data_IF_543684554326
#
_entry.id   IF_543684554326
#
_cell.length_a   1.000
_cell.length_b   1.000
_cell.length_c   1.000
_cell.angle_alpha   90.00
_cell.angle_beta   90.00
_cell.angle_gamma   90.00
#
_symmetry.space_group_name_H-M   'P 1'
#
loop_
_entity.id
_entity.type
_entity.pdbx_description
1 polymer ?
#
# COMPACT_ATOMS: atom_id res chain seq x y z
N UNK A 1 0.28 -10.04 5.07
CA UNK A 1 -0.06 -9.09 4.73
C UNK A 1 -2.00 -9.66 5.72
N UNK A 2 -2.53 -10.46 5.01
CA UNK A 2 -3.87 -11.09 5.69
C UNK A 2 -3.78 -10.96 7.15
N UNK A 3 -2.40 -11.70 7.74
CA UNK A 3 -2.40 -12.09 9.19
C UNK A 3 -3.01 -10.32 9.94
N UNK A 4 -1.98 -9.86 9.58
CA UNK A 4 -1.75 -8.34 9.90
C UNK A 4 -2.88 -7.45 10.02
N UNK A 5 -4.06 -7.60 8.86
CA UNK A 5 -5.12 -6.94 8.48
C UNK A 5 -5.94 -7.72 10.02
N UNK A 6 -6.23 -8.93 9.38
CA UNK A 6 -6.84 -9.48 10.82
C UNK A 6 -6.70 -9.22 11.84
N UNK A 7 -5.18 -9.24 12.68
CA UNK A 7 -4.95 -8.78 13.95
C UNK A 7 -5.42 -7.06 13.97
N UNK A 8 -5.39 -6.62 12.93
CA UNK A 8 -5.84 -5.04 13.16
C UNK A 8 -7.21 -4.95 13.50
N UNK A 9 -8.00 -5.91 13.00
CA UNK A 9 -9.79 -5.84 12.98
C UNK A 9 -9.59 -6.17 13.77
N UNK A 10 -8.82 -7.33 14.44
CA UNK A 10 -9.46 -7.91 16.00
C UNK A 10 -8.91 -6.91 17.28
N UNK A 11 -8.22 -6.11 17.38
CA UNK A 11 -7.53 -5.10 18.08
C UNK A 11 -8.59 -3.87 18.02
N UNK A 12 -9.65 -3.19 16.82
CA UNK A 12 -10.09 -2.40 16.84
C UNK A 12 -11.26 -2.83 17.41
N UNK A 13 -11.84 -4.23 16.99
CA UNK A 13 -13.37 -5.03 17.41
C UNK A 13 -13.31 -4.70 18.92
N UNK A 14 -12.05 -5.78 19.56
CA UNK A 14 -11.38 -5.31 21.29
C UNK A 14 -12.10 -4.21 21.98
N UNK A 15 -10.96 -3.05 21.31
CA UNK A 15 -11.57 -2.02 21.88
C UNK A 15 -12.42 -1.05 22.08
N UNK A 16 -13.45 -1.55 20.72
CA UNK A 16 -14.53 -1.37 20.78
C UNK A 16 -15.47 -1.82 22.06
N UNK A 17 -15.27 -2.54 21.37
CA UNK A 17 -16.30 -4.07 22.62
C UNK A 17 -16.05 -3.38 24.14
N UNK A 18 -14.70 -3.27 24.34
CA UNK A 18 -14.04 -2.78 25.70
C UNK A 18 -14.16 -1.88 26.09
N UNK A 19 -14.45 -0.72 25.47
CA UNK A 19 -15.54 0.36 25.56
C UNK A 19 -16.45 0.68 25.77
N UNK A 20 -17.62 -0.39 24.97
CA UNK A 20 -18.80 -0.57 24.82
C UNK A 20 -19.40 -1.08 26.14
N UNK A 21 -19.05 -2.14 26.68
CA UNK A 21 -19.17 -2.88 28.02
C UNK A 21 -18.63 -2.39 29.26
N UNK A 22 -17.81 -1.46 28.95
CA UNK A 22 -17.46 -0.51 30.26
C UNK A 22 -18.24 0.25 30.70
N UNK A 23 -18.96 1.00 29.78
CA UNK A 23 -19.91 2.06 29.51
C UNK A 23 -21.85 1.37 30.15
N UNK A 24 -21.74 0.29 29.31
CA UNK A 24 -23.01 -0.42 29.80
C UNK A 24 -23.31 -1.11 31.12
N UNK A 25 -22.22 -1.90 31.54
CA UNK A 25 -22.16 -2.45 32.80
C UNK A 25 -21.86 -1.50 33.77
N UNK A 26 -21.53 -0.57 33.91
CA UNK A 26 -21.61 0.31 35.13
C UNK A 26 -19.91 0.09 35.88
N UNK A 27 -19.28 0.06 35.09
CA UNK A 27 -17.87 -0.63 35.61
C UNK A 27 -17.06 0.65 37.32
N UNK A 28 -16.36 0.68 38.32
CA UNK A 28 -16.43 1.59 39.53
C UNK A 28 -15.05 2.09 38.50
N UNK A 29 -15.83 3.49 38.83
CA UNK A 29 -14.30 4.45 38.36
C UNK A 29 -12.88 4.39 37.94
N UNK A 30 -12.42 3.65 38.80
CA UNK A 30 -10.76 3.23 38.41
C UNK A 30 -10.88 1.72 37.29
N UNK A 31 -11.61 1.15 37.29
CA UNK A 31 -11.91 0.10 36.22
C UNK A 31 -12.19 0.71 34.97
N UNK A 32 -13.06 1.28 34.63
CA UNK A 32 -13.92 2.05 34.06
C UNK A 32 -12.75 2.96 33.43
N UNK A 33 -11.80 3.58 33.63
CA UNK A 33 -10.50 4.49 33.40
C UNK A 33 -9.32 3.47 32.92
N UNK A 34 -9.03 2.41 33.65
CA UNK A 34 -8.17 1.00 33.22
C UNK A 34 -8.46 0.72 31.66
N UNK A 35 -10.23 -0.29 31.71
CA UNK A 35 -10.70 -0.53 30.73
C UNK A 35 -10.71 0.67 29.00
N UNK A 36 -10.64 1.96 29.38
CA UNK A 36 -10.92 2.70 28.72
C UNK A 36 -9.74 3.35 28.05
N UNK A 37 -8.43 3.08 28.78
CA UNK A 37 -7.35 3.12 28.61
C UNK A 37 -6.11 1.94 27.40
N UNK A 38 -7.02 0.87 28.03
CA UNK A 38 -6.86 -0.25 27.40
C UNK A 38 -7.15 -0.21 25.99
N UNK A 39 -8.81 -0.43 25.92
CA UNK A 39 -9.33 0.01 24.69
C UNK A 39 -9.34 0.67 23.87
N UNK A 40 -8.90 1.85 24.33
CA UNK A 40 -8.16 2.96 23.26
C UNK A 40 -7.00 2.77 22.78
N UNK A 41 -6.29 2.31 23.85
CA UNK A 41 -4.72 1.89 23.20
C UNK A 41 -4.60 0.55 22.25
N UNK A 42 -5.42 -0.13 22.22
CA UNK A 42 -5.89 -1.45 21.51
C UNK A 42 -6.64 -0.75 19.85
N UNK A 43 -7.43 0.15 19.90
CA UNK A 43 -7.97 1.00 18.98
C UNK A 43 -7.01 1.62 17.97
N UNK A 44 -6.19 2.39 19.06
CA UNK A 44 -4.75 2.91 18.01
C UNK A 44 -3.82 2.13 17.55
N UNK A 45 -3.73 1.05 18.26
CA UNK A 45 -2.56 0.36 17.56
C UNK A 45 -2.80 -0.35 16.30
N UNK A 46 -4.57 -0.85 16.56
CA UNK A 46 -5.14 -1.36 15.38
C UNK A 46 -4.85 -1.08 14.11
N UNK A 47 -5.57 0.51 14.16
CA UNK A 47 -5.81 1.96 13.04
C UNK A 47 -4.80 2.33 12.53
N UNK A 48 -3.10 2.49 13.34
CA UNK A 48 -2.06 2.44 12.74
C UNK A 48 -1.38 1.10 12.13
N UNK A 49 -1.29 -0.17 12.65
CA UNK A 49 -1.39 -0.92 11.34
C UNK A 49 -2.18 -1.38 10.48
N UNK A 50 -3.35 -0.70 10.53
CA UNK A 50 -4.00 -0.50 9.35
C UNK A 50 -3.60 0.44 8.25
N UNK A 51 -3.57 1.61 8.68
CA UNK A 51 -2.63 2.62 8.00
C UNK A 51 -1.50 2.42 7.46
N UNK A 52 -0.21 1.95 8.21
CA UNK A 52 0.67 1.25 7.51
C UNK A 52 0.96 0.65 6.59
N UNK A 53 0.15 -0.39 6.80
CA UNK A 53 0.02 -1.42 5.72
C UNK A 53 -0.60 -1.06 4.26
N UNK A 54 -2.06 -0.44 4.49
CA UNK A 54 -2.44 0.40 3.25
C UNK A 54 -1.65 1.41 2.69
N UNK A 55 -0.37 2.19 3.35
CA UNK A 55 0.42 3.20 3.25
C UNK A 55 1.45 2.34 2.07
N UNK A 56 1.79 1.29 2.80
CA UNK A 56 2.88 0.55 2.30
C UNK A 56 2.75 -0.20 0.71
N UNK A 57 0.99 -0.84 0.55
CA UNK A 57 0.57 -0.66 -0.53
C UNK A 57 0.85 -0.03 -1.46
N UNK A 58 0.16 1.30 -1.14
CA UNK A 58 0.49 2.35 -2.00
C UNK A 58 1.57 2.86 -2.50
N UNK A 59 2.72 2.65 -1.82
CA UNK A 59 3.92 3.28 -2.21
C UNK A 59 4.60 2.15 -2.75
N UNK A 60 4.41 0.33 -2.73
CA UNK A 60 4.83 -0.08 -3.47
C UNK A 60 4.22 -0.54 -4.78
N UNK A 61 3.14 0.35 -5.14
CA UNK A 61 1.98 0.20 -6.11
C UNK A 61 3.20 1.29 -7.26
N UNK A 62 3.52 2.45 -6.21
CA UNK A 62 3.88 4.02 -6.71
C UNK A 62 5.20 3.30 -7.04
N UNK A 63 5.98 2.53 -6.34
CA UNK A 63 7.48 2.30 -6.72
C UNK A 63 7.49 1.35 -8.14
N UNK A 64 6.88 0.14 -7.97
CA UNK A 64 6.43 -0.62 -9.31
C UNK A 64 5.99 0.68 -10.88
N UNK A 65 5.19 1.06 -10.16
CA UNK A 65 5.46 2.44 -11.56
C UNK A 65 6.43 3.07 -12.34
N UNK A 66 7.35 3.82 -11.28
CA UNK A 66 7.97 4.26 -11.45
C UNK A 66 9.40 3.20 -11.93
N UNK A 67 9.55 2.03 -11.79
CA UNK A 67 10.04 1.40 -12.16
C UNK A 67 9.94 1.07 -13.53
N UNK A 68 8.49 0.67 -13.82
CA UNK A 68 7.90 0.50 -15.55
C UNK A 68 8.22 1.84 -16.02
N UNK A 69 8.21 2.86 -15.51
CA UNK A 69 8.80 4.29 -16.47
C UNK A 69 9.46 4.18 -16.80
N UNK A 70 10.82 3.89 -15.72
CA UNK A 70 12.20 3.86 -16.16
C UNK A 70 12.41 3.01 -17.39
N UNK A 71 11.93 1.84 -17.13
CA UNK A 71 11.89 0.82 -18.57
C UNK A 71 11.26 0.94 -19.73
N UNK A 72 10.14 1.54 -19.27
CA UNK A 72 9.48 2.41 -20.50
C UNK A 72 10.19 3.33 -21.51
N UNK A 73 10.56 3.94 -20.57
CA UNK A 73 11.31 5.23 -21.18
C UNK A 73 12.56 4.81 -21.70
N UNK A 74 13.37 4.13 -21.08
CA UNK A 74 15.03 3.56 -21.35
C UNK A 74 14.75 2.64 -23.21
N UNK A 75 12.96 2.17 -23.01
CA UNK A 75 12.58 1.37 -24.69
C UNK A 75 12.38 2.46 -25.54
N UNK A 76 11.42 3.23 -25.14
CA UNK A 76 11.12 4.52 -26.18
C UNK A 76 12.68 5.19 -26.13
N UNK A 77 13.32 5.66 -25.65
CA UNK A 77 14.48 6.80 -25.95
C UNK A 77 15.91 6.01 -26.29
N UNK A 78 15.90 5.46 -25.22
CA UNK A 78 17.34 4.98 -25.35
C UNK A 78 17.64 3.64 -26.31
N UNK A 79 16.97 2.65 -25.92
CA UNK A 79 16.97 1.51 -27.13
C UNK A 79 17.01 1.74 -28.45
N UNK A 80 16.33 2.51 -29.08
CA UNK A 80 16.64 3.04 -30.62
C UNK A 80 18.10 3.17 -30.77
N UNK A 81 18.60 3.56 -30.11
CA UNK A 81 20.20 3.99 -30.50
C UNK A 81 21.14 3.26 -30.35
N UNK A 82 21.22 1.97 -29.75
CA UNK A 82 21.35 0.47 -29.53
C UNK A 82 21.51 -0.07 -30.66
N UNK A 83 22.42 0.76 -31.73
CA UNK A 83 22.31 0.30 -32.91
C UNK A 83 22.73 -1.10 -33.69
N UNK A 84 23.88 -1.25 -32.99
CA UNK A 84 24.89 -2.44 -33.33
C UNK A 84 24.42 -3.81 -33.45
N UNK A 85 23.37 -3.76 -32.21
CA UNK A 85 22.87 -5.45 -31.92
C UNK A 85 21.27 -5.62 -32.46
N UNK A 86 20.55 -4.56 -33.24
CA UNK A 86 19.57 -4.59 -33.86
C UNK A 86 19.49 -5.27 -34.55
N UNK A 87 18.18 -6.16 -35.40
CA UNK A 87 17.66 -6.14 -36.35
C UNK A 87 16.65 -5.25 -36.72
N UNK A 88 16.59 -5.12 -38.45
CA UNK A 88 15.67 -4.17 -39.14
C UNK A 88 14.52 -4.50 -38.68
N UNK A 89 13.60 -3.31 -37.91
CA UNK A 89 12.58 -3.63 -37.20
C UNK A 89 12.60 -3.48 -35.77
N UNK A 90 13.51 -4.30 -35.02
CA UNK A 90 13.19 -4.33 -33.17
C UNK A 90 13.05 -2.88 -32.73
N UNK A 91 14.00 -1.94 -33.06
CA UNK A 91 14.03 -0.48 -32.98
C UNK A 91 12.58 -0.13 -32.91
N UNK A 92 11.80 -0.35 -33.43
CA UNK A 92 10.22 0.18 -33.66
C UNK A 92 9.10 -1.11 -32.93
N UNK A 93 9.50 -1.86 -32.72
CA UNK A 93 8.91 -2.60 -32.13
C UNK A 93 9.30 -2.40 -30.74
N UNK A 94 10.96 -2.54 -30.05
CA UNK A 94 11.08 -1.57 -28.71
C UNK A 94 10.51 -0.15 -28.32
N UNK A 95 10.23 0.62 -29.21
CA UNK A 95 9.43 1.99 -29.22
C UNK A 95 7.66 1.37 -28.69
N UNK A 96 7.47 0.61 -29.35
CA UNK A 96 5.75 0.49 -29.23
C UNK A 96 5.62 0.02 -27.85
N UNK A 97 6.54 -1.42 -27.56
CA UNK A 97 6.25 -2.17 -25.93
C UNK A 97 6.75 -0.79 -25.05
N UNK A 98 7.43 0.14 -25.57
CA UNK A 98 7.79 0.84 -24.26
C UNK A 98 7.02 2.01 -24.51
N UNK A 99 5.88 2.23 -25.09
CA UNK A 99 4.79 3.07 -24.58
C UNK A 99 4.05 2.44 -24.19
N UNK A 100 3.71 1.32 -24.23
CA UNK A 100 2.66 0.26 -23.67
C UNK A 100 3.21 0.58 -22.02
N UNK A 101 4.33 0.16 -22.03
CA UNK A 101 4.98 0.19 -20.47
C UNK A 101 4.95 1.40 -19.55
N UNK A 102 5.00 2.23 -20.25
CA UNK A 102 5.15 3.70 -19.71
C UNK A 102 3.81 4.23 -19.51
N UNK A 103 2.56 3.69 -19.77
CA UNK A 103 1.59 3.91 -19.87
C UNK A 103 0.91 3.75 -18.88
N UNK A 104 1.39 2.13 -18.64
CA UNK A 104 0.77 1.37 -17.79
C UNK A 104 1.74 1.77 -16.50
N UNK A 105 3.12 2.35 -16.65
CA UNK A 105 3.88 2.69 -15.44
C UNK A 105 3.17 4.58 -15.13
N UNK A 106 2.72 4.78 -15.87
CA UNK A 106 2.69 6.21 -15.11
C UNK A 106 1.03 6.33 -14.36
N UNK A 107 -0.02 4.99 -15.11
CA UNK A 107 -1.05 4.59 -14.31
C UNK A 107 -1.24 4.32 -12.81
N UNK A 108 0.03 3.49 -12.73
CA UNK A 108 0.61 2.83 -11.25
C UNK A 108 1.23 3.98 -10.52
N UNK A 109 1.62 4.86 -11.38
CA UNK A 109 1.62 5.90 -10.03
C UNK A 109 1.24 7.15 -10.05
N UNK A 110 -0.01 7.53 -11.02
CA UNK A 110 -0.79 8.44 -10.21
C UNK A 110 -1.86 7.99 -9.90
N UNK A 111 -2.50 6.87 -9.75
CA UNK A 111 -3.47 6.02 -9.42
C UNK A 111 -3.02 4.88 -8.90
#
# INVERSE_FOLDING_TARGET
>A
MVFEIIAAAVLIAFGLLSIYFSVSEGASDEKMLAILAIGTAALLLGLWILITKLTLILLLRKLGGLLLVIVGGFLVFGFPDIGDYQRPGMSKAGIFIGLIILIIGLYYLFF
#
